data_IF_620197152058
#
_entry.id   IF_620197152058
#
_cell.length_a   1.000
_cell.length_b   1.000
_cell.length_c   1.000
_cell.angle_alpha   90.00
_cell.angle_beta   90.00
_cell.angle_gamma   90.00
#
_symmetry.space_group_name_H-M   'P 1'
#
loop_
_entity.id
_entity.type
_entity.pdbx_description
1 polymer ?
#
# COMPACT_ATOMS: atom_id res chain seq x y z
N UNK A 1 -5.65 27.33 -5.79
CA UNK A 1 -4.51 26.60 -7.10
C UNK A 1 -3.82 25.98 -5.65
N UNK A 2 -3.23 25.01 -5.41
CA UNK A 2 -2.89 24.43 -4.53
C UNK A 2 -1.19 24.36 -5.14
N UNK A 3 0.03 25.25 -4.62
CA UNK A 3 1.02 25.28 -4.82
C UNK A 3 2.04 24.69 -3.76
N UNK A 4 3.15 24.14 -4.24
CA UNK A 4 4.09 22.80 -3.84
C UNK A 4 4.34 23.58 -2.43
N UNK A 5 4.92 24.75 -2.58
CA UNK A 5 5.52 25.60 -1.50
C UNK A 5 4.85 25.42 -0.20
N UNK A 6 3.67 25.11 0.25
CA UNK A 6 3.03 24.93 1.78
C UNK A 6 3.38 23.44 2.02
N UNK A 7 3.82 22.41 1.52
CA UNK A 7 4.03 21.05 1.57
C UNK A 7 5.65 21.75 2.25
N UNK A 8 6.40 22.48 1.74
CA UNK A 8 7.70 22.67 1.82
C UNK A 8 8.19 23.25 3.47
N UNK A 9 7.15 24.24 3.82
CA UNK A 9 7.15 24.73 5.59
C UNK A 9 6.86 24.25 6.51
N UNK A 10 6.53 22.80 6.46
CA UNK A 10 6.43 21.78 7.87
C UNK A 10 7.73 21.71 8.07
N UNK A 11 7.92 22.32 9.48
CA UNK A 11 9.14 22.19 10.15
C UNK A 11 9.66 20.76 10.80
N UNK A 12 9.25 20.16 10.47
CA UNK A 12 9.28 18.54 10.70
C UNK A 12 10.10 17.60 10.03
N UNK A 13 10.51 18.02 8.87
CA UNK A 13 11.82 17.41 8.04
C UNK A 13 13.06 17.26 8.31
N UNK A 14 13.38 16.37 9.53
CA UNK A 14 14.43 16.58 9.99
C UNK A 14 15.15 15.38 9.80
N UNK A 15 14.71 14.18 9.51
CA UNK A 15 15.70 12.74 9.45
C UNK A 15 16.33 12.89 7.36
N UNK A 16 17.72 12.62 7.71
CA UNK A 16 18.41 12.59 6.32
C UNK A 16 18.06 11.80 5.46
N UNK A 17 17.33 10.74 5.62
CA UNK A 17 16.87 10.12 4.76
C UNK A 17 15.85 10.50 3.59
N UNK A 18 14.54 11.33 4.98
CA UNK A 18 13.70 11.79 4.06
C UNK A 18 14.00 13.30 3.23
N UNK A 19 14.90 14.07 3.80
CA UNK A 19 15.40 15.00 3.07
C UNK A 19 15.90 14.48 1.80
N UNK A 20 16.75 13.60 1.59
CA UNK A 20 17.24 13.08 0.37
C UNK A 20 16.37 12.87 -0.56
N UNK A 21 15.66 11.71 -0.25
CA UNK A 21 14.36 11.43 -0.77
C UNK A 21 13.28 12.00 -1.64
N UNK A 22 13.54 13.51 -0.75
CA UNK A 22 12.17 14.25 -1.12
C UNK A 22 13.43 15.61 -2.27
N UNK A 23 14.70 15.65 -2.14
CA UNK A 23 15.17 15.99 -2.95
C UNK A 23 14.89 15.70 -3.80
N UNK A 24 15.54 14.60 -4.21
CA UNK A 24 15.41 13.28 -5.21
C UNK A 24 14.83 13.42 -5.85
N UNK A 25 13.11 13.33 -5.46
CA UNK A 25 12.33 13.05 -5.87
C UNK A 25 12.51 14.85 -6.69
N UNK A 26 12.41 15.72 -6.06
CA UNK A 26 11.90 16.92 -6.52
C UNK A 26 13.04 16.78 -8.16
N UNK A 27 14.38 16.38 -7.83
CA UNK A 27 15.29 16.77 -8.70
C UNK A 27 15.08 16.04 -9.79
N UNK A 28 14.09 14.70 -10.06
CA UNK A 28 13.85 13.56 -10.82
C UNK A 28 12.26 14.09 -11.79
N UNK A 29 11.77 14.63 -10.65
CA UNK A 29 10.47 14.87 -11.51
C UNK A 29 10.71 16.28 -12.58
N UNK A 30 11.68 17.30 -11.40
CA UNK A 30 11.45 17.87 -12.68
C UNK A 30 12.66 18.30 -13.40
N UNK A 31 13.29 17.11 -13.87
CA UNK A 31 14.29 16.63 -15.25
C UNK A 31 13.76 15.64 -15.95
N UNK A 32 12.36 15.31 -15.85
CA UNK A 32 11.06 14.09 -16.32
C UNK A 32 11.98 12.65 -17.03
N UNK A 33 13.23 12.89 -16.14
CA UNK A 33 13.81 11.28 -15.95
C UNK A 33 13.50 10.39 -14.43
N UNK A 34 13.74 8.96 -15.18
CA UNK A 34 13.94 8.25 -14.39
C UNK A 34 12.46 7.93 -12.77
N UNK A 35 11.68 8.34 -13.13
CA UNK A 35 10.55 8.08 -12.54
C UNK A 35 9.47 6.94 -12.70
N UNK A 36 10.12 5.94 -12.04
CA UNK A 36 9.78 4.23 -12.30
C UNK A 36 8.50 3.80 -11.07
N UNK A 37 7.58 2.61 -11.60
CA UNK A 37 7.01 2.83 -10.32
C UNK A 37 8.17 2.18 -9.14
N UNK A 38 8.76 1.50 -9.43
CA UNK A 38 10.09 1.24 -7.78
C UNK A 38 10.52 2.42 -7.12
N UNK A 39 11.11 3.97 -8.21
CA UNK A 39 11.02 5.03 -7.38
C UNK A 39 10.17 5.50 -6.75
N UNK A 40 8.36 5.67 -6.63
CA UNK A 40 7.57 5.65 -5.94
C UNK A 40 7.48 4.52 -4.88
N UNK A 41 7.64 3.57 -5.19
CA UNK A 41 7.69 2.33 -4.06
C UNK A 41 8.68 2.95 -2.58
N UNK A 42 9.91 3.27 -3.24
CA UNK A 42 10.51 4.24 -2.13
C UNK A 42 10.55 5.15 -1.25
N UNK A 43 9.92 5.75 -2.35
CA UNK A 43 9.65 7.37 -1.41
C UNK A 43 8.18 6.70 -0.61
N UNK A 44 7.13 6.12 -1.00
CA UNK A 44 5.96 5.65 -0.08
C UNK A 44 6.29 4.63 1.01
N UNK A 45 7.69 4.11 0.95
CA UNK A 45 8.57 3.60 1.95
C UNK A 45 9.07 4.21 2.70
N UNK A 46 9.95 5.29 2.61
CA UNK A 46 10.37 6.95 3.63
C UNK A 46 9.18 7.10 3.95
N UNK A 47 7.93 7.66 3.21
CA UNK A 47 6.83 8.49 4.25
C UNK A 47 6.10 7.10 5.14
N UNK A 48 6.32 5.91 5.22
CA UNK A 48 5.48 5.06 5.62
C UNK A 48 6.48 4.65 7.14
N UNK A 49 7.83 4.74 6.96
CA UNK A 49 8.96 4.93 8.11
C UNK A 49 8.93 5.99 8.96
N UNK A 50 8.80 6.97 8.39
CA UNK A 50 8.85 8.32 9.45
C UNK A 50 7.73 8.69 9.76
N UNK A 51 5.96 7.86 9.35
CA UNK A 51 5.10 8.32 9.87
C UNK A 51 4.22 9.52 9.22
N UNK A 52 4.96 10.07 7.96
CA UNK A 52 4.35 10.77 7.25
C UNK A 52 3.56 10.43 6.32
N UNK A 53 1.65 10.39 6.84
CA UNK A 53 0.96 9.77 5.67
C UNK A 53 0.54 11.00 5.06
N UNK A 54 0.40 12.30 5.27
CA UNK A 54 -0.11 13.21 4.78
C UNK A 54 0.64 13.39 3.19
N UNK A 55 1.83 13.33 3.49
CA UNK A 55 2.89 13.44 2.27
C UNK A 55 2.47 12.03 1.62
N UNK A 56 2.62 10.78 1.82
CA UNK A 56 2.22 9.46 1.06
C UNK A 56 0.93 10.17 0.59
N UNK A 57 0.14 10.10 0.82
CA UNK A 57 -1.66 10.68 0.40
C UNK A 57 -1.67 11.70 -1.14
N UNK A 58 -0.36 12.66 -0.49
CA UNK A 58 -0.39 13.68 -1.47
C UNK A 58 0.98 12.95 -2.66
N UNK A 59 1.30 11.99 -2.47
CA UNK A 59 2.51 11.38 -3.64
C UNK A 59 1.23 10.56 -4.32
N UNK A 60 0.41 9.02 -3.21
CA UNK A 60 -0.05 8.62 -4.15
C UNK A 60 -1.00 9.20 -4.86
N UNK A 61 -1.76 10.58 -4.41
CA UNK A 61 -3.08 11.09 -5.69
C UNK A 61 -2.40 11.51 -6.96
N UNK A 62 -0.82 12.20 -6.82
CA UNK A 62 -0.11 12.17 -8.11
C UNK A 62 0.13 11.12 -8.63
N UNK A 63 0.18 9.96 -8.30
CA UNK A 63 0.97 8.38 -8.99
C UNK A 63 -0.42 8.33 -9.51
N UNK A 64 -2.04 8.48 -8.97
CA UNK A 64 -3.44 8.17 -9.68
C UNK A 64 -3.71 8.78 -10.64
N UNK A 65 -3.35 10.05 -10.57
CA UNK A 65 -3.51 11.03 -11.93
C UNK A 65 -3.18 10.90 -13.04
N UNK A 66 -1.34 10.52 -12.80
CA UNK A 66 -0.73 10.21 -13.88
C UNK A 66 -0.70 9.30 -14.50
N UNK A 67 -0.73 7.72 -13.98
CA UNK A 67 -0.52 6.15 -13.92
C UNK A 67 -1.87 5.59 -13.88
N UNK A 68 -3.64 6.15 -13.74
CA UNK A 68 -4.42 5.84 -13.59
C UNK A 68 -4.73 4.53 -14.07
N UNK A 69 -4.12 4.06 -15.13
CA UNK A 69 -4.51 2.42 -15.59
C UNK A 69 -3.47 1.54 -15.63
N UNK A 70 -2.20 2.28 -15.09
CA UNK A 70 -0.66 1.12 -15.44
C UNK A 70 -0.29 1.30 -13.56
N UNK A 71 -0.68 1.64 -12.65
CA UNK A 71 -0.65 1.80 -11.15
C UNK A 71 -0.25 -0.05 -10.82
N UNK A 72 0.86 -0.35 -10.38
CA UNK A 72 1.77 -1.97 -10.05
C UNK A 72 0.79 -1.93 -9.03
N UNK A 73 0.25 -3.54 -8.80
CA UNK A 73 -0.45 -4.68 -7.79
C UNK A 73 0.44 -3.81 -6.63
N UNK A 74 2.12 -3.93 -6.65
CA UNK A 74 2.78 -3.43 -5.62
C UNK A 74 2.64 -2.18 -5.16
N UNK A 75 2.11 -1.30 -5.71
CA UNK A 75 2.05 0.03 -4.99
C UNK A 75 0.62 0.44 -4.41
N UNK A 76 -0.29 -0.78 -4.82
CA UNK A 76 -1.76 -0.74 -4.37
C UNK A 76 -1.01 -1.38 -2.99
N UNK A 77 -0.43 -2.63 -3.07
CA UNK A 77 0.19 -3.30 -1.39
C UNK A 77 0.76 -2.74 -0.88
N UNK A 78 1.67 -1.28 -0.79
CA UNK A 78 2.62 -0.46 -0.66
C UNK A 78 1.44 0.57 0.00
N UNK A 79 0.55 1.11 -0.31
CA UNK A 79 -0.30 2.18 0.14
C UNK A 79 -1.28 1.00 1.31
N UNK A 80 -1.67 0.11 1.59
CA UNK A 80 -2.69 -0.75 1.95
C UNK A 80 -1.68 -1.15 3.51
N UNK A 81 -0.27 -1.23 3.46
CA UNK A 81 0.25 -1.81 4.24
C UNK A 81 0.82 -0.37 4.73
N UNK A 82 1.14 0.54 4.19
CA UNK A 82 1.09 1.77 4.93
C UNK A 82 -0.14 2.07 5.79
N UNK A 83 -1.59 2.40 5.32
CA UNK A 83 -2.79 2.39 6.39
C UNK A 83 -2.77 1.51 7.40
N UNK A 84 -2.44 0.11 7.39
CA UNK A 84 -2.19 -0.51 8.10
C UNK A 84 -1.40 -0.79 9.50
N UNK A 85 -0.16 0.14 9.08
CA UNK A 85 0.92 0.08 9.99
C UNK A 85 0.60 1.40 11.06
N UNK A 86 -0.36 2.42 10.27
CA UNK A 86 -0.98 3.62 10.51
C UNK A 86 -1.99 3.55 11.48
N UNK A 87 -2.91 2.72 11.40
CA UNK A 87 -4.26 2.67 11.54
C UNK A 87 -5.31 2.51 11.40
N UNK A 88 -5.17 3.03 10.05
CA UNK A 88 -6.21 4.05 9.31
C UNK A 88 -6.88 2.73 8.64
N UNK A 89 -8.51 1.80 9.31
CA UNK A 89 -8.84 0.39 8.49
C UNK A 89 -10.10 1.54 7.23
N UNK A 90 -10.71 2.71 7.64
CA UNK A 90 -11.57 3.28 6.22
C UNK A 90 -10.66 3.52 5.23
N UNK A 91 -9.40 4.12 5.51
CA UNK A 91 -8.60 3.93 4.28
C UNK A 91 -8.13 2.93 3.17
N UNK A 92 -7.88 2.00 3.88
CA UNK A 92 -7.25 0.27 3.60
C UNK A 92 -8.65 0.01 2.56
N UNK A 93 -10.05 0.32 3.02
CA UNK A 93 -10.91 -0.48 2.35
C UNK A 93 -11.38 0.96 1.18
N UNK A 94 -10.80 1.71 0.94
CA UNK A 94 -11.25 2.93 -0.20
C UNK A 94 -9.45 2.48 -1.40
N UNK A 95 -8.63 2.39 -0.47
CA UNK A 95 -7.64 1.96 -2.01
C UNK A 95 -7.75 0.36 -2.08
N UNK A 96 -8.51 -0.42 -1.48
CA UNK A 96 -9.30 -1.89 -1.82
C UNK A 96 -10.23 -1.85 -3.06
N UNK A 97 -11.16 -0.66 -2.86
CA UNK A 97 -12.30 -0.82 -3.76
C UNK A 97 -11.24 -0.02 -4.55
N UNK A 98 -10.54 1.08 -4.96
CA UNK A 98 -9.70 1.43 -6.15
C UNK A 98 -9.09 0.11 -6.99
N UNK A 99 -8.64 -0.76 -5.96
CA UNK A 99 -8.07 -1.52 -6.84
C UNK A 99 -9.00 -2.83 -7.35
N UNK A 100 -10.22 -3.23 -6.67
CA UNK A 100 -10.97 -4.05 -7.42
C UNK A 100 -11.74 -3.33 -8.81
N UNK A 101 -11.96 -1.50 -8.72
CA UNK A 101 -12.41 -1.16 -9.91
C UNK A 101 -11.53 -1.27 -11.30
N UNK A 102 -10.23 -1.02 -10.87
CA UNK A 102 -9.24 -1.38 -11.81
C UNK A 102 -8.60 -3.05 -11.80
N UNK A 103 -9.27 -4.00 -11.51
CA UNK A 103 -9.24 -5.85 -11.63
C UNK A 103 -8.13 -5.60 -11.38
N UNK A 104 -7.25 -5.18 -9.97
CA UNK A 104 -6.19 -5.22 -9.54
C UNK A 104 -6.32 -6.51 -8.61
N UNK A 105 -5.91 -7.62 -8.61
CA UNK A 105 -6.33 -8.92 -7.56
C UNK A 105 -4.93 -8.87 -6.27
N UNK A 106 -5.23 -8.25 -4.60
CA UNK A 106 -4.65 -8.30 -3.88
C UNK A 106 -4.27 -9.35 -4.12
N UNK A 107 -2.81 -9.69 -3.18
CA UNK A 107 -2.25 -10.78 -2.71
C UNK A 107 -2.60 -11.26 -1.41
N UNK A 108 -1.60 -12.30 -0.64
CA UNK A 108 -2.16 -13.01 0.29
C UNK A 108 -2.10 -11.81 2.00
N UNK A 109 -0.88 -11.32 1.77
CA UNK A 109 -0.37 -9.85 2.88
C UNK A 109 -1.78 -9.09 2.64
N UNK A 110 -2.09 -8.47 1.55
CA UNK A 110 -3.32 -7.65 1.43
C UNK A 110 -4.27 -7.97 1.67
N UNK A 111 -4.66 -9.60 1.60
CA UNK A 111 -6.17 -10.03 1.82
C UNK A 111 -6.21 -9.87 3.44
N UNK A 112 -5.10 -10.12 4.00
CA UNK A 112 -4.86 -10.35 5.80
C UNK A 112 -5.42 -9.19 6.06
N UNK A 113 -4.62 -7.69 5.68
CA UNK A 113 -4.90 -6.58 5.88
C UNK A 113 -6.59 -6.02 5.59
N UNK A 114 -7.02 -5.88 4.33
CA UNK A 114 -8.17 -5.76 4.29
C UNK A 114 -9.09 -6.51 5.03
N UNK A 115 -9.31 -8.03 5.59
CA UNK A 115 -9.64 -8.54 6.35
C UNK A 115 -9.81 -8.50 7.89
N UNK A 116 -8.34 -7.51 7.68
CA UNK A 116 -8.39 -7.05 9.26
C UNK A 116 -9.15 -5.64 9.63
N UNK A 117 -9.14 -5.00 8.44
CA UNK A 117 -9.44 -3.71 8.27
C UNK A 117 -11.00 -3.59 8.68
N UNK A 118 -11.50 -4.46 7.44
CA UNK A 118 -13.10 -4.67 7.68
C UNK A 118 -13.76 -5.15 9.08
N UNK A 119 -12.74 -6.12 9.95
CA UNK A 119 -13.29 -6.42 11.28
C UNK A 119 -13.09 -5.37 12.24
N UNK A 120 -12.05 -4.69 12.22
CA UNK A 120 -12.04 -3.38 12.97
C UNK A 120 -13.19 -2.30 12.46
N UNK A 121 -13.54 -2.32 11.62
CA UNK A 121 -14.84 -1.50 11.17
C UNK A 121 -16.36 -2.15 11.81
N UNK A 122 -16.11 -3.69 12.28
CA UNK A 122 -17.52 -3.86 12.83
C UNK A 122 -18.06 -5.00 11.25
N UNK A 123 -17.76 -5.31 10.22
CA UNK A 123 -18.36 -4.90 9.23
C UNK A 123 -17.88 -6.54 8.55
N UNK A 124 -18.56 -7.75 9.88
CA UNK A 124 -17.93 -8.94 9.28
C UNK A 124 -18.23 -10.03 8.85
N UNK A 125 -19.53 -9.07 7.97
CA UNK A 125 -20.13 -10.15 7.35
C UNK A 125 -19.96 -9.67 5.46
N UNK A 126 -18.82 -9.03 5.31
CA UNK A 126 -18.17 -8.10 4.89
C UNK A 126 -16.79 -8.62 4.30
N UNK A 127 -16.37 -9.19 5.38
CA UNK A 127 -15.39 -9.59 6.09
C UNK A 127 -14.97 -11.17 5.42
N UNK A 128 -16.37 -11.83 5.80
CA UNK A 128 -16.21 -13.38 5.31
C UNK A 128 -16.69 -13.19 3.99
N UNK A 129 -17.28 -12.52 3.10
CA UNK A 129 -17.58 -12.15 1.94
C UNK A 129 -16.27 -12.43 1.09
N UNK A 130 -15.54 -11.06 1.79
CA UNK A 130 -14.32 -11.01 0.98
C UNK A 130 -13.26 -12.40 1.14
N UNK A 131 -13.01 -12.52 2.47
CA UNK A 131 -12.35 -14.25 2.46
C UNK A 131 -12.67 -14.86 2.07
N UNK A 132 -14.10 -15.46 1.32
CA UNK A 132 -14.36 -16.21 0.81
C UNK A 132 -14.25 -16.38 -0.82
N UNK A 133 -14.27 -15.18 -1.69
CA UNK A 133 -13.46 -14.54 -2.55
C UNK A 133 -12.15 -14.67 -3.04
N UNK A 134 -11.42 -14.33 -1.85
CA UNK A 134 -9.94 -13.56 -1.75
C UNK A 134 -8.91 -15.07 -1.08
N UNK A 135 -9.68 -15.38 0.22
CA UNK A 135 -8.76 -16.15 0.89
C UNK A 135 -8.22 -17.74 0.00
N UNK A 136 -6.89 -17.82 -0.03
CA UNK A 136 -6.38 -18.71 -0.73
C UNK A 136 -6.58 -19.79 -0.04
N UNK A 137 -6.96 -20.77 -0.59
CA UNK A 137 -7.28 -22.07 0.11
C UNK A 137 -6.52 -23.10 0.93
N UNK A 138 -5.67 -23.40 -0.09
CA UNK A 138 -4.25 -24.36 -0.16
C UNK A 138 -3.05 -23.39 -0.28
N UNK A 139 -1.87 -23.72 0.40
CA UNK A 139 -0.42 -23.40 0.30
C UNK A 139 0.36 -24.23 -0.19
N UNK A 140 1.54 -23.76 -0.76
CA UNK A 140 2.40 -25.04 -1.04
C UNK A 140 3.45 -24.49 -0.05
N UNK A 141 4.32 -24.93 1.32
CA UNK A 141 5.21 -25.08 2.15
C UNK A 141 6.23 -26.47 1.87
N UNK A 142 7.50 -26.17 1.89
CA UNK A 142 8.47 -26.69 1.74
C UNK A 142 8.65 -27.25 3.17
N UNK A 143 8.35 -28.84 3.35
CA UNK A 143 8.45 -29.50 4.67
C UNK A 143 9.61 -30.29 4.05
N UNK A 144 10.47 -31.13 4.66
CA UNK A 144 11.89 -31.80 4.79
C UNK A 144 12.12 -32.22 3.66
N UNK A 145 12.72 -30.73 2.86
CA UNK A 145 13.17 -31.06 1.44
C UNK A 145 11.99 -31.28 0.41
N UNK A 146 10.63 -31.61 0.62
CA UNK A 146 9.49 -31.69 -0.28
C UNK A 146 8.59 -30.63 -0.07
N UNK A 147 7.79 -30.07 -1.34
CA UNK A 147 6.68 -29.10 -1.32
C UNK A 147 5.28 -30.60 -1.17
N UNK A 148 4.70 -29.84 -0.18
CA UNK A 148 3.82 -30.19 0.80
C UNK A 148 2.44 -29.56 0.38
N UNK A 149 1.20 -29.58 -0.40
CA UNK A 149 0.08 -28.54 -0.04
C UNK A 149 -0.53 -28.81 1.50
N UNK A 150 -0.65 -28.02 1.80
CA UNK A 150 -1.48 -27.73 3.00
C UNK A 150 -2.67 -26.42 2.96
N UNK A 151 -3.45 -27.26 3.93
CA UNK A 151 -5.02 -26.27 3.54
C UNK A 151 -4.44 -24.97 5.29
N UNK A 152 -5.12 -23.66 4.57
CA UNK A 152 -4.52 -22.84 5.19
C UNK A 152 -5.43 -22.57 6.45
N UNK A 153 -6.32 -22.84 6.52
CA UNK A 153 -7.60 -22.79 7.52
C UNK A 153 -7.15 -23.66 8.77
N UNK A 154 -5.93 -24.48 8.58
CA UNK A 154 -5.23 -25.53 9.76
C UNK A 154 -4.79 -25.01 11.22
N UNK A 155 -5.17 -23.52 10.83
CA UNK A 155 -4.68 -22.39 11.92
C UNK A 155 -5.37 -22.16 13.11
N UNK A 156 -6.72 -22.06 12.61
CA UNK A 156 -7.59 -21.58 13.65
C UNK A 156 -8.81 -22.00 14.31
N UNK A 157 -8.30 -23.45 14.55
CA UNK A 157 -8.75 -24.31 15.41
C UNK A 157 -7.95 -24.46 16.87
#
# INVERSE_FOLDING_TARGET
MWTWENVLNCEHVKSSVVVIATQVAKWMLSKGQGVTMGTYDILLQAFDVDRRVEEAEILWNMILHAHTRSVSKRLFSRMISLYDHHNMPDKIIEVFADMEELGVKPDEDTVRKIAHALQNLGQEDKQKLFLKKYQSKWKYIHFKGERVRVRTDAWNE
#
